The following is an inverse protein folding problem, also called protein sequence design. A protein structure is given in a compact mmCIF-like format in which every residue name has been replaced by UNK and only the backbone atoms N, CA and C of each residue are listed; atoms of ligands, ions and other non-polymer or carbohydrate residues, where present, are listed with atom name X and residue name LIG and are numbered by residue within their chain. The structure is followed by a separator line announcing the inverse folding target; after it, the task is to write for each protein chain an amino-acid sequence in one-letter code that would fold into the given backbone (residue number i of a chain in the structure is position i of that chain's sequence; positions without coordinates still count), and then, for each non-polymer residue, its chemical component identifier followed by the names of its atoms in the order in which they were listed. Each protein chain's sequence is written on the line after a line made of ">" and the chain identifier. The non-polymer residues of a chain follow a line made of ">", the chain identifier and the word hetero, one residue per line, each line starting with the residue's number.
data_IF_004943165476
#
_entry.id   IF_004943165476
#
_cell.length_a   1.000
_cell.length_b   1.000
_cell.length_c   1.000
_cell.angle_alpha   90.00
_cell.angle_beta   90.00
_cell.angle_gamma   90.00
#
_symmetry.space_group_name_H-M   'P 1'
#
loop_
_entity.id
_entity.type
_entity.pdbx_description
1 polymer ?
#
# COMPACT_ATOMS: atom_id res chain seq x y z
N UNK A 1 13.28 -29.69 -6.59
CA UNK A 1 11.82 -29.46 -6.21
C UNK A 1 12.38 -27.41 -5.73
N UNK A 2 11.70 -26.85 -6.69
CA UNK A 2 11.96 -25.42 -6.26
C UNK A 2 10.80 -24.82 -6.00
N UNK A 3 10.60 -24.40 -4.35
CA UNK A 3 9.37 -23.53 -3.85
C UNK A 3 9.16 -22.31 -4.73
N UNK A 4 8.55 -22.10 -5.24
CA UNK A 4 7.61 -20.63 -5.86
C UNK A 4 6.37 -20.43 -4.52
N UNK A 5 6.47 -18.81 -4.45
CA UNK A 5 5.30 -18.15 -3.78
C UNK A 5 4.57 -17.52 -5.20
N UNK A 6 3.16 -18.45 -5.08
CA UNK A 6 1.86 -17.75 -5.62
C UNK A 6 0.95 -16.56 -4.77
N UNK A 7 0.42 -15.97 -5.41
CA UNK A 7 -0.42 -14.96 -4.38
C UNK A 7 -1.85 -15.55 -4.57
N UNK A 8 -2.35 -15.14 -3.52
CA UNK A 8 -3.80 -15.76 -3.43
C UNK A 8 -4.86 -15.13 -3.50
N UNK A 9 -6.05 -15.27 -3.32
CA UNK A 9 -7.27 -14.15 -3.28
C UNK A 9 -7.24 -13.73 -1.81
N UNK A 10 -7.34 -14.51 -0.29
CA UNK A 10 -7.01 -14.03 1.41
C UNK A 10 -6.00 -13.49 1.08
N UNK A 11 -4.77 -13.20 0.80
CA UNK A 11 -3.89 -12.11 0.86
C UNK A 11 -4.30 -11.25 0.49
N UNK A 12 -4.92 -10.95 -1.11
CA UNK A 12 -5.49 -9.58 -1.33
C UNK A 12 -6.31 -8.65 -0.97
N UNK A 13 -7.95 -10.20 -0.33
CA UNK A 13 -8.58 -9.29 0.58
C UNK A 13 -8.20 -8.99 1.45
N UNK A 14 -7.20 -9.44 2.20
CA UNK A 14 -6.58 -8.74 3.87
C UNK A 14 -5.98 -7.31 3.71
N UNK A 15 -4.79 -7.40 2.67
CA UNK A 15 -4.24 -6.45 1.66
C UNK A 15 -4.79 -5.16 1.59
N UNK A 16 -5.46 -5.60 1.05
CA UNK A 16 -6.92 -4.00 0.45
C UNK A 16 -7.53 -3.58 1.92
N UNK A 17 -8.02 -4.52 2.22
CA UNK A 17 -8.86 -3.83 3.14
C UNK A 17 -7.93 -3.52 4.46
N UNK A 18 -6.76 -3.88 4.67
CA UNK A 18 -5.68 -3.01 5.58
C UNK A 18 -5.40 -2.22 5.16
N UNK A 19 -4.94 -1.39 3.68
CA UNK A 19 -5.20 -0.39 2.75
C UNK A 19 -6.18 0.77 3.25
N UNK A 20 -7.00 0.43 3.07
CA UNK A 20 -8.44 0.92 3.53
C UNK A 20 -8.52 1.49 4.78
N UNK A 21 -8.40 0.34 6.00
CA UNK A 21 -8.07 0.99 7.14
C UNK A 21 -7.35 1.97 7.36
N UNK A 22 -5.98 1.75 6.57
CA UNK A 22 -4.71 2.57 7.20
C UNK A 22 -5.29 3.75 6.85
N UNK A 23 -5.71 3.79 5.41
CA UNK A 23 -6.03 5.40 4.93
C UNK A 23 -7.41 6.02 5.62
N UNK A 24 -8.07 5.76 5.64
CA UNK A 24 -8.90 5.79 7.32
C UNK A 24 -8.79 6.63 8.51
N UNK A 25 -7.63 5.50 8.81
CA UNK A 25 -7.30 5.48 10.07
C UNK A 25 -5.90 7.01 10.15
N UNK A 26 -5.44 7.25 9.48
CA UNK A 26 -4.72 8.29 8.85
C UNK A 26 -5.11 9.75 8.99
N UNK A 27 -6.53 9.80 8.21
CA UNK A 27 -7.57 10.54 8.22
C UNK A 27 -7.59 11.07 9.35
N UNK A 28 -8.46 9.86 10.24
CA UNK A 28 -8.84 10.55 11.63
C UNK A 28 -7.70 10.97 12.51
N UNK A 29 -6.66 10.18 12.10
CA UNK A 29 -5.53 10.95 13.09
C UNK A 29 -5.39 12.09 12.77
N UNK A 30 -4.96 12.37 11.27
CA UNK A 30 -4.82 14.35 11.13
C UNK A 30 -5.55 14.84 11.80
N UNK A 31 -7.02 14.41 11.80
CA UNK A 31 -8.27 15.25 12.32
C UNK A 31 -8.26 15.46 13.67
N UNK A 32 -7.81 14.33 14.36
CA UNK A 32 -7.50 14.79 15.87
C UNK A 32 -5.91 15.29 16.47
N UNK A 33 -5.50 15.49 15.51
CA UNK A 33 -4.13 16.07 15.77
C UNK A 33 -3.05 15.02 16.29
N UNK A 34 -3.20 13.78 15.98
CA UNK A 34 -2.37 12.72 16.54
C UNK A 34 -1.28 12.73 15.64
N UNK A 35 -0.57 13.11 15.07
CA UNK A 35 0.32 13.07 14.07
C UNK A 35 1.55 12.11 13.86
N UNK A 36 1.66 11.52 15.11
CA UNK A 36 3.14 10.69 15.17
C UNK A 36 2.21 9.41 14.42
N UNK A 37 0.88 8.97 14.97
CA UNK A 37 -0.22 8.33 14.47
C UNK A 37 -0.30 8.45 13.18
N UNK A 38 -0.63 9.45 13.05
CA UNK A 38 -1.11 9.56 11.10
C UNK A 38 0.19 9.22 10.34
N UNK A 39 1.35 9.34 10.76
CA UNK A 39 3.03 9.03 10.18
C UNK A 39 3.11 7.89 10.04
N UNK A 40 2.41 6.80 11.50
CA UNK A 40 2.71 5.22 11.44
C UNK A 40 1.56 4.38 10.32
N UNK A 41 0.59 5.56 10.70
CA UNK A 41 -0.41 5.17 9.19
C UNK A 41 0.03 5.05 7.73
N UNK A 42 0.75 6.23 7.83
CA UNK A 42 1.57 6.27 6.03
C UNK A 42 2.64 5.56 5.89
N UNK A 43 3.98 4.97 7.12
CA UNK A 43 4.66 4.07 6.82
C UNK A 43 3.85 2.66 6.60
N UNK A 44 2.46 2.42 6.99
CA UNK A 44 1.98 1.57 7.10
C UNK A 44 1.47 1.00 5.54
N UNK A 45 1.21 2.15 4.89
CA UNK A 45 0.65 2.43 3.36
C UNK A 45 1.46 2.39 2.66
N UNK A 46 2.70 2.78 2.86
CA UNK A 46 4.37 2.32 2.05
C UNK A 46 4.15 1.31 2.36
N UNK A 47 4.10 0.16 3.36
CA UNK A 47 4.39 -1.10 3.74
C UNK A 47 3.73 -1.72 2.79
N UNK A 48 2.62 -1.42 2.94
CA UNK A 48 1.40 -2.16 2.21
C UNK A 48 2.07 -2.21 0.74
N UNK A 49 2.35 -1.27 0.16
CA UNK A 49 2.36 -1.15 -1.74
C UNK A 49 3.63 -1.81 -2.00
N UNK A 50 4.44 -1.78 -0.82
CA UNK A 50 5.98 -3.00 -0.97
C UNK A 50 5.18 -4.49 -1.23
N UNK A 51 4.14 -4.56 -0.09
CA UNK A 51 3.61 -6.39 -0.21
C UNK A 51 3.30 -6.15 -1.44
N UNK A 52 2.19 -5.46 -1.81
CA UNK A 52 1.57 -5.15 -3.16
C UNK A 52 2.32 -5.32 -4.36
N UNK A 53 3.77 -4.98 -4.56
CA UNK A 53 4.11 -5.04 -5.55
C UNK A 53 4.96 -6.34 -5.27
N UNK A 54 5.07 -6.88 -4.41
CA UNK A 54 5.64 -8.33 -4.61
C UNK A 54 4.88 -9.13 -4.73
N UNK A 55 3.69 -9.61 -3.76
CA UNK A 55 2.41 -10.22 -4.85
C UNK A 55 2.49 -10.24 -6.04
N UNK A 56 1.91 -8.54 -6.79
CA UNK A 56 2.13 -8.73 -8.07
C UNK A 56 3.44 -9.33 -9.04
N UNK A 57 4.99 -9.79 -8.09
CA UNK A 57 6.00 -9.90 -9.24
C UNK A 57 5.96 -11.17 -8.94
N UNK A 58 4.96 -12.04 -8.05
CA UNK A 58 5.06 -13.62 -7.44
C UNK A 58 6.69 -13.44 -6.31
N UNK A 59 6.61 -12.82 -5.83
CA UNK A 59 7.94 -12.53 -4.91
C UNK A 59 6.97 -12.56 -3.38
N UNK A 60 7.67 -13.52 -2.56
CA UNK A 60 6.71 -13.63 -0.97
C UNK A 60 7.15 -12.15 -0.36
N UNK A 61 6.03 -11.51 -0.04
CA UNK A 61 5.83 -10.39 0.54
C UNK A 61 6.56 -10.52 2.57
N UNK A 62 7.63 -9.99 2.48
CA UNK A 62 7.69 -9.33 3.79
C UNK A 62 6.39 -9.81 5.07
N UNK A 63 6.41 -10.04 6.33
CA UNK A 63 5.64 -9.81 7.27
C UNK A 63 5.13 -8.83 7.25
N UNK A 64 4.27 -8.37 8.04
CA UNK A 64 3.77 -7.22 8.19
C UNK A 64 4.40 -6.72 9.43
N UNK A 65 4.72 -5.03 9.28
CA UNK A 65 5.80 -4.57 10.26
C UNK A 65 7.38 -4.93 9.18
N UNK A 66 7.46 -5.59 8.78
CA UNK A 66 9.24 -5.96 8.32
C UNK A 66 9.43 -5.29 7.26
N UNK A 67 10.41 -3.81 7.31
CA UNK A 67 10.90 -3.90 6.17
C UNK A 67 12.33 -4.21 5.81
N UNK A 68 12.83 -5.36 6.18
CA UNK A 68 13.92 -5.78 5.60
C UNK A 68 14.30 -5.82 3.88
N UNK A 69 15.22 -5.03 3.65
CA UNK A 69 15.53 -5.29 1.95
C UNK A 69 14.31 -4.78 1.16
N UNK A 70 13.65 -3.44 1.95
CA UNK A 70 12.95 -3.07 0.67
C UNK A 70 13.56 -2.03 -0.15
N UNK A 71 14.12 -0.96 0.50
CA UNK A 71 14.97 0.07 -0.07
C UNK A 71 16.11 -0.15 -0.37
N UNK A 72 17.12 -0.77 0.11
CA UNK A 72 18.40 -0.81 0.14
C UNK A 72 18.79 -1.80 -0.92
N UNK A 73 20.15 -1.85 -1.04
CA UNK A 73 21.30 -2.99 -2.42
C UNK A 73 20.45 -3.86 -2.65
N UNK A 74 19.91 -4.59 -1.76
CA UNK A 74 19.10 -5.69 -2.07
C UNK A 74 17.86 -6.20 -1.94
N UNK A 75 16.84 -4.60 -2.49
CA UNK A 75 15.92 -5.27 -2.72
C UNK A 75 15.42 -5.54 -4.45
N UNK A 76 14.22 -6.44 -4.12
CA UNK A 76 13.82 -6.51 -4.78
C UNK A 76 12.94 -5.76 -5.97
N UNK A 77 12.79 -4.50 -5.14
CA UNK A 77 11.44 -3.05 -6.12
C UNK A 77 12.49 -3.09 -7.49
N UNK A 78 12.02 -2.50 -8.44
CA UNK A 78 12.15 -2.04 -9.39
C UNK A 78 13.07 -0.73 -9.21
N UNK A 79 13.38 0.08 -9.91
CA UNK A 79 13.89 1.98 -9.91
C UNK A 79 12.57 2.44 -10.03
N UNK A 80 11.46 2.44 -10.40
CA UNK A 80 10.86 3.12 -10.30
C UNK A 80 9.57 3.08 -9.30
N UNK A 81 9.08 1.69 -8.17
CA UNK A 81 8.79 1.56 -7.38
C UNK A 81 9.53 2.33 -6.02
N UNK A 82 10.79 1.81 -6.15
CA UNK A 82 12.13 3.01 -5.24
C UNK A 82 12.01 4.50 -5.53
N UNK A 83 11.58 4.79 -6.38
CA UNK A 83 11.34 6.12 -7.06
C UNK A 83 10.12 6.50 -6.01
N UNK A 84 8.74 6.03 -6.76
CA UNK A 84 7.45 6.23 -5.79
C UNK A 84 7.71 6.38 -4.26
N UNK A 85 8.18 5.62 -3.71
CA UNK A 85 8.47 5.42 -2.06
C UNK A 85 9.23 6.62 -1.68
N UNK A 86 9.72 7.26 -2.42
CA UNK A 86 10.86 8.35 -2.11
C UNK A 86 9.97 9.44 -2.17
N UNK A 87 9.34 9.74 -2.99
CA UNK A 87 8.16 10.66 -3.49
C UNK A 87 6.59 10.86 -2.75
N UNK A 88 6.69 9.35 -2.09
CA UNK A 88 5.62 9.55 -0.71
C UNK A 88 6.30 9.70 0.54
N UNK A 89 8.01 10.73 0.20
CA UNK A 89 7.81 11.37 1.42
C UNK A 89 7.11 12.33 2.09
N UNK A 90 6.86 12.72 3.84
CA UNK A 90 5.48 13.41 4.38
C UNK A 90 6.53 14.46 5.14
N UNK A 91 6.39 15.67 5.47
CA UNK A 91 6.61 16.01 7.24
C UNK A 91 5.27 16.17 7.80
N UNK A 92 5.56 16.42 9.22
CA UNK A 92 4.54 16.33 10.22
C UNK A 92 3.11 16.99 9.74
N UNK A 93 3.47 18.07 8.98
CA UNK A 93 2.31 18.65 8.61
C UNK A 93 0.87 17.99 7.86
N UNK A 94 -0.13 18.00 8.45
CA UNK A 94 -1.33 17.31 8.44
C UNK A 94 -1.38 17.46 6.73
N UNK A 95 -1.83 18.89 6.48
CA UNK A 95 -2.27 18.62 4.79
C UNK A 95 -1.15 17.75 4.14
N UNK A 96 0.34 17.70 4.13
CA UNK A 96 1.15 17.29 3.83
C UNK A 96 0.60 15.18 3.48
N UNK A 97 0.84 15.07 4.79
CA UNK A 97 -0.04 13.71 5.07
C UNK A 97 -0.77 13.29 4.01
N UNK A 98 -1.94 13.86 4.31
CA UNK A 98 -3.18 13.53 3.20
C UNK A 98 -3.13 14.10 1.79
N UNK A 99 -1.92 14.92 1.11
CA UNK A 99 -1.71 14.80 0.32
C UNK A 99 -0.71 13.65 -0.71
N UNK A 100 0.22 12.97 0.26
CA UNK A 100 0.42 11.86 0.09
C UNK A 100 0.06 10.41 -0.14
N UNK A 101 -1.40 10.35 0.49
CA UNK A 101 -1.99 9.47 0.95
C UNK A 101 -3.24 9.33 -0.63
N UNK A 102 -3.10 10.64 -0.67
CA UNK A 102 -3.61 11.18 -2.41
C UNK A 102 -3.39 10.49 -3.44
N UNK A 103 -1.70 11.12 -3.57
CA UNK A 103 -1.05 10.06 -4.50
C UNK A 103 -0.33 9.50 -4.42
N UNK A 104 -0.85 8.19 -3.69
CA UNK A 104 -0.24 6.64 -3.63
C UNK A 104 -1.38 6.14 -4.06
N UNK A 105 -2.83 6.92 -4.17
CA UNK A 105 -3.97 5.94 -4.86
C UNK A 105 -3.87 5.73 -6.42
N UNK A 106 -3.80 6.46 -7.02
CA UNK A 106 -3.55 5.52 -8.53
C UNK A 106 -2.80 4.30 -8.53
N UNK A 107 -1.74 4.47 -7.93
CA UNK A 107 -0.93 3.24 -7.88
C UNK A 107 -1.47 1.80 -7.41
N UNK A 108 -2.30 2.20 -5.84
CA UNK A 108 -2.93 1.38 -5.08
C UNK A 108 -4.08 0.83 -6.17
N UNK A 109 -4.36 1.49 -7.00
CA UNK A 109 -5.92 0.86 -7.82
C UNK A 109 -5.12 0.03 -9.15
N UNK A 110 -4.02 0.82 -9.47
CA UNK A 110 -3.19 0.08 -11.05
C UNK A 110 -3.21 -1.53 -10.19
N UNK A 111 -1.92 -1.70 -8.94
CA UNK A 111 -1.49 -2.88 -8.48
C UNK A 111 -3.00 -3.58 -8.59
N UNK A 112 -4.21 -3.03 -7.41
CA UNK A 112 -5.26 -4.02 -7.53
C UNK A 112 -6.29 -4.61 -8.53
N UNK A 113 -5.81 -3.99 -9.33
CA UNK A 113 -6.58 -4.19 -10.65
C UNK A 113 -6.00 -5.07 -10.74
N UNK A 114 -4.51 -4.84 -11.60
CA UNK A 114 -3.58 -6.05 -11.88
C UNK A 114 -3.63 -7.98 -10.68
N UNK A 115 -3.71 -7.50 -9.65
CA UNK A 115 -4.15 -8.87 -8.72
C UNK A 115 -5.36 -9.36 -8.99
N UNK A 116 -6.63 -8.21 -8.80
CA UNK A 116 -7.74 -9.09 -9.31
C UNK A 116 -8.00 -9.55 -10.30
N UNK A 117 -7.45 -9.23 -11.44
CA UNK A 117 -7.26 -9.69 -13.05
C UNK A 117 -6.14 -11.06 -13.08
N UNK A 118 -5.27 -10.95 -12.56
CA UNK A 118 -4.44 -12.79 -12.50
C UNK A 118 -5.12 -13.62 -11.49
N UNK A 119 -6.32 -13.41 -10.46
CA UNK A 119 -6.98 -14.29 -9.51
C UNK A 119 -8.18 -14.41 -9.86
N UNK A 120 -8.64 -13.69 -11.40
CA UNK A 120 -10.07 -13.77 -11.47
C UNK A 120 -11.40 -13.39 -10.74
N UNK A 121 -10.67 -12.10 -10.05
CA UNK A 121 -11.55 -11.31 -8.84
C UNK A 121 -12.14 -10.66 -9.44
N UNK A 122 -13.62 -9.86 -8.93
CA UNK A 122 -14.08 -9.03 -9.24
C UNK A 122 -13.31 -7.61 -8.60
N UNK A 123 -12.62 -6.84 -9.23
CA UNK A 123 -11.81 -5.45 -8.81
C UNK A 123 -13.27 -4.33 -8.84
N UNK A 124 -14.38 -4.57 -8.46
CA UNK A 124 -15.66 -3.65 -8.31
C UNK A 124 -14.86 -1.95 -7.64
N UNK A 125 -14.09 -1.51 -9.33
CA UNK A 125 -13.67 -0.05 -9.07
C UNK A 125 -14.37 1.19 -8.29
N UNK A 126 -15.77 0.93 -8.78
CA UNK A 126 -16.69 2.08 -8.06
C UNK A 126 -16.61 1.92 -6.37
N UNK A 127 -16.88 0.72 -6.15
CA UNK A 127 -16.58 0.69 -4.31
C UNK A 127 -15.01 0.72 -3.88
N UNK A 128 -14.56 0.45 -4.65
CA UNK A 128 -13.07 1.19 -4.40
C UNK A 128 -13.19 2.55 -4.15
N UNK A 129 -13.48 3.10 -5.14
CA UNK A 129 -13.62 4.97 -5.63
C UNK A 129 -14.42 5.48 -4.09
N UNK A 130 -15.22 4.50 -3.96
CA UNK A 130 -16.29 5.02 -2.89
C UNK A 130 -15.99 5.13 -1.49
N UNK A 131 -15.25 3.89 -1.11
CA UNK A 131 -13.88 3.66 0.33
C UNK A 131 -12.73 5.13 0.31
N UNK A 132 -12.26 4.72 -0.81
CA UNK A 132 -11.42 6.15 -0.63
C UNK A 132 -11.83 7.67 -0.99
N UNK A 133 -13.07 7.91 -1.34
CA UNK A 133 -13.11 9.23 -1.85
C UNK A 133 -14.16 9.48 0.41
N UNK A 134 -14.16 8.71 1.07
CA UNK A 134 -14.81 8.94 2.44
C UNK A 134 -14.11 10.18 3.21
N UNK A 135 -12.58 10.20 2.66
CA UNK A 135 -11.65 10.64 3.86
C UNK A 135 -11.47 11.82 3.20
#
# INVERSE_FOLDING_TARGET
>A
MVLTYETTIQEVEIWRTKFFAYVHEAYRRVMRKEIYYALHCLDNLRLSMTTAWYMEAEIQPNAFGDWAKLEGIRSKLSDWQLSLLEQWHSSREPKEIMKVIEKMVPEFKRVHKSLCDKLGLEEDPEWVNEILNMV
#
